data_IF_926257493855
#
_entry.id   IF_926257493855
#
_cell.length_a   1.000
_cell.length_b   1.000
_cell.length_c   1.000
_cell.angle_alpha   90.00
_cell.angle_beta   90.00
_cell.angle_gamma   90.00
#
_symmetry.space_group_name_H-M   'P 1'
#
loop_
_entity.id
_entity.type
_entity.pdbx_description
1 polymer ?
#
# COMPACT_ATOMS: atom_id res chain seq x y z
N UNK A 1 -5.11 29.60 13.95
CA UNK A 1 -4.37 29.05 12.86
C UNK A 1 -4.65 27.59 13.50
N UNK A 2 -5.55 27.09 12.32
CA UNK A 2 -5.99 25.76 12.56
C UNK A 2 -4.97 25.27 12.32
N UNK A 3 -4.66 23.78 13.67
CA UNK A 3 -3.86 22.83 13.56
C UNK A 3 -3.64 21.73 12.41
N UNK A 4 -2.75 21.72 11.78
CA UNK A 4 -2.11 20.53 10.93
C UNK A 4 -1.88 19.43 10.98
N UNK A 5 -1.79 18.89 12.80
CA UNK A 5 -0.86 18.05 13.03
C UNK A 5 -1.39 16.57 12.53
N UNK A 6 -2.92 16.39 12.46
CA UNK A 6 -3.20 15.39 11.95
C UNK A 6 -2.98 14.77 10.35
N UNK A 7 -3.51 16.02 9.88
CA UNK A 7 -3.38 16.07 8.12
C UNK A 7 -1.32 15.58 7.92
N UNK A 8 -0.80 16.50 8.26
CA UNK A 8 0.48 16.12 7.89
C UNK A 8 1.25 14.80 8.11
N UNK A 9 0.94 14.37 9.54
CA UNK A 9 1.46 13.31 10.47
C UNK A 9 0.48 12.09 9.26
N UNK A 10 -0.47 12.05 8.71
CA UNK A 10 -1.41 10.94 7.51
C UNK A 10 -0.55 10.65 6.59
N UNK A 11 -0.31 12.51 5.82
CA UNK A 11 0.48 12.61 4.84
C UNK A 11 1.88 11.43 4.66
N UNK A 12 2.52 12.18 5.90
CA UNK A 12 4.06 11.30 6.04
C UNK A 12 3.66 9.73 6.35
N UNK A 13 2.75 9.27 7.12
CA UNK A 13 2.39 8.06 7.12
C UNK A 13 2.20 7.29 5.93
N UNK A 14 0.83 8.03 5.60
CA UNK A 14 0.68 7.18 3.93
C UNK A 14 2.45 7.23 2.88
N UNK A 15 2.63 8.14 2.73
CA UNK A 15 4.18 7.85 2.01
C UNK A 15 5.21 7.30 2.71
N UNK A 16 5.12 7.35 3.84
CA UNK A 16 6.48 5.92 4.22
C UNK A 16 5.83 4.53 4.10
N UNK A 17 4.63 4.70 4.38
CA UNK A 17 4.41 2.75 4.28
C UNK A 17 4.20 2.67 2.70
N UNK A 18 3.38 3.22 2.04
CA UNK A 18 3.99 2.93 0.51
C UNK A 18 5.45 2.00 -0.13
N UNK A 19 6.02 3.25 0.66
CA UNK A 19 7.43 3.21 -0.20
C UNK A 19 8.10 2.43 0.60
N UNK A 20 7.49 1.89 2.03
CA UNK A 20 7.96 0.23 2.97
C UNK A 20 7.44 -0.53 2.65
N UNK A 21 6.47 -0.54 1.92
CA UNK A 21 5.58 -1.50 1.12
C UNK A 21 6.10 -2.46 -0.15
N UNK A 22 6.38 -1.40 -1.27
CA UNK A 22 7.16 -1.19 -2.50
C UNK A 22 8.50 -1.98 -1.99
N UNK A 23 9.33 -1.63 -1.25
CA UNK A 23 10.90 -1.95 -0.77
C UNK A 23 10.84 -3.61 -0.25
N UNK A 24 9.63 -3.80 0.38
CA UNK A 24 9.61 -5.16 1.25
C UNK A 24 9.03 -6.16 -0.13
N UNK A 25 8.39 -5.24 -0.98
CA UNK A 25 7.72 -6.46 -1.81
C UNK A 25 9.27 -6.79 -3.01
N UNK A 26 9.61 -5.51 -3.41
CA UNK A 26 10.79 -6.11 -4.17
C UNK A 26 11.63 -6.50 -3.64
N UNK A 27 11.70 -6.41 -2.75
CA UNK A 27 13.29 -7.64 -1.77
C UNK A 27 12.88 -9.01 -1.51
N UNK A 28 11.05 -8.91 -1.51
CA UNK A 28 10.35 -10.62 -1.46
C UNK A 28 10.79 -11.63 -2.96
N UNK A 29 10.84 -10.61 -4.11
CA UNK A 29 11.24 -11.23 -5.46
C UNK A 29 12.82 -10.87 -5.46
N UNK A 30 13.34 -10.55 -4.88
CA UNK A 30 14.70 -10.33 -5.16
C UNK A 30 15.25 -11.36 -4.24
N UNK A 31 14.72 -11.75 -3.17
CA UNK A 31 15.20 -12.96 -2.49
C UNK A 31 14.80 -14.14 -3.21
N UNK A 32 13.56 -14.21 -3.74
CA UNK A 32 13.01 -15.28 -4.45
C UNK A 32 14.12 -15.81 -5.55
N UNK A 33 14.61 -14.86 -6.33
CA UNK A 33 15.51 -14.78 -7.66
C UNK A 33 16.60 -15.62 -6.91
N UNK A 34 17.48 -15.00 -5.85
CA UNK A 34 18.34 -15.89 -5.26
C UNK A 34 17.98 -16.75 -5.06
N UNK A 35 17.33 -17.29 -4.35
CA UNK A 35 16.85 -18.60 -4.03
C UNK A 35 17.49 -19.78 -5.22
N UNK A 36 16.45 -19.16 -6.32
CA UNK A 36 16.14 -19.68 -7.44
C UNK A 36 17.07 -19.87 -9.01
N UNK A 37 18.59 -19.05 -8.12
CA UNK A 37 19.90 -19.12 -8.66
C UNK A 37 19.88 -18.17 -10.18
N UNK A 38 19.07 -17.13 -9.82
CA UNK A 38 18.42 -16.53 -11.29
C UNK A 38 19.20 -15.04 -11.16
N UNK A 39 20.17 -14.78 -10.39
CA UNK A 39 21.04 -13.49 -9.95
C UNK A 39 20.43 -12.12 -10.41
N UNK A 40 19.11 -12.06 -9.48
CA UNK A 40 18.45 -10.58 -9.54
C UNK A 40 19.16 -9.61 -9.48
N UNK A 41 18.62 -8.24 -9.74
CA UNK A 41 19.01 -7.23 -9.54
C UNK A 41 17.95 -6.48 -9.21
N UNK A 42 18.21 -5.59 -7.78
CA UNK A 42 16.94 -5.02 -7.54
C UNK A 42 16.95 -3.48 -7.61
N UNK A 43 15.90 -3.17 -7.81
CA UNK A 43 15.52 -1.94 -8.21
C UNK A 43 14.39 -1.11 -7.14
N UNK A 44 14.28 0.18 -7.46
CA UNK A 44 13.06 0.78 -6.16
C UNK A 44 11.86 0.21 -6.71
N UNK A 45 11.26 -0.40 -7.86
CA UNK A 45 10.07 -0.48 -8.01
C UNK A 45 9.67 -2.16 -8.80
N UNK A 46 10.99 -2.21 -8.90
CA UNK A 46 11.18 -3.97 -10.05
C UNK A 46 12.60 -4.64 -9.61
N UNK A 47 12.05 -6.20 -10.10
CA UNK A 47 13.09 -6.77 -9.85
C UNK A 47 13.56 -7.42 -11.05
N UNK A 48 14.99 -7.46 -12.09
CA UNK A 48 15.15 -8.34 -12.90
C UNK A 48 16.00 -9.38 -12.41
N UNK A 49 16.04 -10.23 -13.29
CA UNK A 49 16.72 -11.55 -12.45
C UNK A 49 17.59 -11.28 -14.23
N UNK A 50 18.94 -11.53 -14.13
CA UNK A 50 19.76 -11.32 -15.14
C UNK A 50 20.33 -12.72 -15.46
N UNK A 51 20.30 -13.79 -15.02
CA UNK A 51 20.29 -15.21 -15.43
C UNK A 51 18.48 -15.65 -16.20
N UNK A 52 18.95 -16.02 -17.15
CA UNK A 52 18.01 -16.73 -17.87
C UNK A 52 17.63 -18.00 -17.14
N UNK A 53 16.11 -18.10 -16.72
CA UNK A 53 15.90 -18.92 -16.01
C UNK A 53 14.20 -19.55 -16.63
N UNK A 54 13.81 -20.89 -16.24
CA UNK A 54 12.79 -21.41 -16.48
C UNK A 54 11.68 -20.49 -16.87
N UNK A 55 10.55 -20.58 -17.38
CA UNK A 55 9.08 -19.95 -17.14
C UNK A 55 8.61 -20.14 -15.54
N UNK A 56 8.66 -21.46 -15.33
CA UNK A 56 8.13 -21.46 -14.02
C UNK A 56 9.12 -20.72 -12.88
N UNK A 57 10.63 -20.62 -12.66
CA UNK A 57 11.65 -19.71 -11.91
C UNK A 57 10.81 -18.60 -12.18
N UNK A 58 10.63 -18.10 -13.15
CA UNK A 58 10.50 -16.56 -13.25
C UNK A 58 9.01 -16.08 -12.61
N UNK A 59 8.00 -17.38 -12.59
CA UNK A 59 6.67 -16.92 -12.20
C UNK A 59 6.88 -17.62 -11.08
N UNK A 60 7.43 -17.87 -10.43
CA UNK A 60 7.66 -17.83 -8.83
C UNK A 60 8.58 -17.18 -8.01
N UNK A 61 9.23 -16.11 -9.02
CA UNK A 61 10.24 -15.03 -7.95
C UNK A 61 8.53 -14.05 -8.20
N UNK A 62 8.10 -13.71 -9.89
CA UNK A 62 6.68 -12.96 -9.96
C UNK A 62 5.92 -12.97 -8.76
N UNK A 63 5.36 -14.25 -8.17
CA UNK A 63 4.96 -14.49 -6.86
C UNK A 63 4.98 -14.32 -5.79
N UNK A 64 6.18 -14.23 -5.49
CA UNK A 64 7.09 -13.67 -3.89
C UNK A 64 6.46 -12.28 -3.73
N UNK A 65 6.77 -11.45 -4.56
CA UNK A 65 6.44 -10.08 -3.52
C UNK A 65 4.85 -9.92 -3.38
N UNK A 66 3.73 -10.43 -3.84
CA UNK A 66 2.54 -10.41 -3.72
C UNK A 66 1.81 -11.30 -2.84
N UNK A 67 2.94 -12.95 -2.47
CA UNK A 67 2.53 -13.38 -1.57
C UNK A 67 2.78 -12.83 -0.23
N UNK A 68 4.22 -12.34 0.15
CA UNK A 68 4.92 -11.88 0.51
C UNK A 68 4.33 -10.21 1.33
N UNK A 69 3.62 -9.74 0.50
CA UNK A 69 2.76 -8.48 0.88
C UNK A 69 1.54 -9.09 1.64
N UNK A 70 0.97 -9.99 1.22
CA UNK A 70 -0.74 -10.15 1.66
C UNK A 70 -0.24 -11.02 2.98
N UNK A 71 0.35 -11.94 3.21
CA UNK A 71 1.01 -12.28 4.71
C UNK A 71 1.71 -11.23 5.55
N UNK A 72 2.25 -10.47 5.53
CA UNK A 72 3.14 -9.23 6.05
C UNK A 72 1.85 -8.46 6.17
N UNK A 73 0.89 -7.97 5.65
CA UNK A 73 -0.15 -6.91 5.77
C UNK A 73 -1.10 -7.67 6.85
N UNK A 74 -1.69 -8.54 6.39
CA UNK A 74 -2.28 -9.45 7.24
C UNK A 74 -1.72 -9.45 9.11
N UNK A 75 -0.86 -10.15 8.86
CA UNK A 75 0.01 -9.79 10.21
C UNK A 75 0.47 -8.45 10.87
N UNK A 76 0.56 -7.30 10.26
CA UNK A 76 0.74 -6.10 10.72
C UNK A 76 -0.78 -5.15 10.88
N UNK A 77 -1.37 -5.89 10.39
CA UNK A 77 -2.78 -5.21 10.90
C UNK A 77 -3.40 -6.22 11.79
N UNK A 78 -3.26 -7.32 11.76
CA UNK A 78 -3.65 -8.32 13.51
C UNK A 78 -3.07 -7.59 14.31
N UNK A 79 -1.56 -7.14 14.79
CA UNK A 79 -0.80 -6.69 15.39
C UNK A 79 -1.31 -5.42 15.91
N UNK A 80 -1.63 -4.74 14.95
CA UNK A 80 -2.08 -3.21 15.17
C UNK A 80 -3.44 -3.07 15.83
N UNK A 81 -4.34 -4.25 15.35
CA UNK A 81 -5.71 -3.88 16.05
C UNK A 81 -6.15 -4.72 17.57
N UNK A 82 -5.30 -5.73 17.89
CA UNK A 82 -5.08 -6.65 18.60
C UNK A 82 -4.28 -5.78 19.66
N UNK A 83 -3.13 -5.40 19.55
CA UNK A 83 -2.08 -5.51 20.62
C UNK A 83 -1.02 -3.67 20.52
N UNK A 84 -1.63 -3.14 19.61
CA UNK A 84 -1.27 -1.62 19.61
C UNK A 84 -2.40 -0.67 20.10
N UNK A 85 -2.37 0.61 21.08
CA UNK A 85 -3.15 1.01 21.89
C UNK A 85 -2.97 2.47 20.48
N UNK A 86 -4.35 3.19 20.84
CA UNK A 86 -4.40 4.17 19.16
C UNK A 86 -3.50 5.58 19.51
N UNK A 87 -2.44 5.63 18.51
CA UNK A 87 -1.33 5.85 18.64
C UNK A 87 -1.41 5.96 17.24
N UNK A 88 -0.01 7.32 17.01
CA UNK A 88 0.44 7.61 15.38
C UNK A 88 1.41 5.96 15.18
N UNK A 89 1.74 5.20 15.85
CA UNK A 89 2.06 4.20 15.79
C UNK A 89 1.47 3.27 14.72
N UNK A 90 -0.15 3.32 15.49
CA UNK A 90 -1.43 2.34 15.15
C UNK A 90 -2.05 2.81 13.95
N UNK A 91 -1.91 4.14 13.77
CA UNK A 91 -2.30 4.90 12.22
C UNK A 91 -1.39 3.90 11.46
N UNK A 92 -0.34 4.10 11.78
CA UNK A 92 1.10 3.47 10.62
C UNK A 92 0.70 2.30 10.30
N UNK A 93 0.84 1.70 11.62
CA UNK A 93 0.42 0.12 11.63
C UNK A 93 -0.79 -0.47 10.27
N UNK A 94 -1.99 0.45 10.29
CA UNK A 94 -2.62 0.17 9.93
C UNK A 94 -2.53 0.51 8.45
N UNK A 95 -1.93 1.63 8.14
CA UNK A 95 -1.88 2.13 7.22
C UNK A 95 -0.68 1.28 6.09
N UNK A 96 0.24 0.88 6.56
CA UNK A 96 1.36 -0.33 6.31
C UNK A 96 0.46 -1.35 6.00
N UNK A 97 0.24 -2.19 7.46
CA UNK A 97 -0.65 -3.30 6.79
C UNK A 97 -1.62 -3.41 5.61
N UNK A 98 -2.98 -2.60 5.67
CA UNK A 98 -3.81 -2.15 4.21
C UNK A 98 -3.04 -1.94 2.94
N UNK A 99 -2.04 -1.09 2.75
CA UNK A 99 -1.62 -0.92 1.88
C UNK A 99 -0.37 -2.43 1.31
N UNK A 100 0.19 -3.39 2.35
CA UNK A 100 0.77 -4.61 1.83
C UNK A 100 -0.33 -5.49 1.65
N UNK A 101 -1.43 -5.70 1.79
CA UNK A 101 -2.67 -6.48 1.21
C UNK A 101 -2.93 -5.70 0.02
N UNK A 102 -3.09 -4.92 -0.38
CA UNK A 102 -3.25 -4.06 -2.11
C UNK A 102 -1.83 -4.86 -3.02
N UNK A 103 -0.48 -5.47 -2.07
CA UNK A 103 0.40 -5.75 -2.82
C UNK A 103 0.06 -7.53 -3.40
N UNK A 104 -0.89 -8.09 -2.89
CA UNK A 104 -2.21 -8.70 -3.95
C UNK A 104 -2.95 -8.60 -4.12
N UNK A 105 -4.33 -8.17 -4.02
CA UNK A 105 -5.32 -8.01 -3.93
C UNK A 105 -5.21 -6.71 -4.81
N UNK A 106 -4.39 -6.27 -4.77
CA UNK A 106 -4.49 -5.17 -5.97
C UNK A 106 -3.80 -4.97 -7.24
N UNK A 107 -3.03 -6.71 -7.25
CA UNK A 107 -2.13 -6.85 -8.32
C UNK A 107 -3.09 -7.60 -8.91
N UNK A 108 -3.89 -8.43 -8.13
CA UNK A 108 -5.17 -8.94 -9.44
C UNK A 108 -6.27 -8.59 -10.19
N UNK A 109 -6.24 -6.88 -8.93
CA UNK A 109 -6.92 -5.81 -9.58
C UNK A 109 -6.94 -5.82 -11.31
N UNK A 110 -5.40 -5.27 -11.36
CA UNK A 110 -4.58 -5.14 -12.11
C UNK A 110 -4.41 -5.96 -13.56
N UNK A 111 -4.14 -7.25 -12.95
CA UNK A 111 -3.88 -8.51 -13.72
C UNK A 111 -4.19 -8.50 -15.49
N UNK A 112 -5.86 -8.68 -15.55
CA UNK A 112 -5.94 -8.14 -16.42
C UNK A 112 -5.69 -7.14 -17.88
N UNK A 113 -4.79 -5.84 -17.40
CA UNK A 113 -4.08 -4.87 -18.15
C UNK A 113 -3.00 -5.09 -18.32
N UNK A 114 -2.38 -5.58 -17.12
CA UNK A 114 -0.93 -5.36 -16.79
C UNK A 114 -0.49 -7.06 -16.82
N UNK A 115 -0.05 -7.61 -18.28
CA UNK A 115 0.16 -9.04 -18.50
C UNK A 115 1.43 -9.58 -18.04
N UNK A 116 2.41 -8.49 -18.13
CA UNK A 116 3.67 -8.88 -17.63
C UNK A 116 4.19 -8.07 -16.16
N UNK A 117 2.81 -7.99 -15.76
CA UNK A 117 2.84 -7.81 -13.87
C UNK A 117 2.99 -8.58 -13.69
N UNK A 118 3.32 -8.73 -12.11
CA UNK A 118 3.52 -9.95 -10.84
C UNK A 118 2.58 -10.85 -11.58
N UNK A 119 0.86 -11.16 -11.17
CA UNK A 119 0.11 -11.41 -11.39
C UNK A 119 -0.55 -11.48 -12.78
N UNK A 120 -0.11 -10.83 -13.78
CA UNK A 120 -0.17 -11.14 -15.13
C UNK A 120 0.81 -12.23 -15.43
N UNK A 121 1.89 -12.32 -15.26
CA UNK A 121 2.51 -13.39 -15.55
C UNK A 121 2.24 -14.68 -15.34
N UNK A 122 1.91 -15.00 -13.81
CA UNK A 122 1.02 -16.31 -13.24
C UNK A 122 0.49 -16.39 -14.17
N UNK A 123 -0.58 -15.29 -14.15
CA UNK A 123 -2.04 -15.87 -15.30
C UNK A 123 -1.33 -16.31 -16.81
N UNK A 124 -1.17 -15.52 -17.00
CA UNK A 124 -0.35 -16.14 -18.52
C UNK A 124 0.42 -17.81 -18.48
N UNK A 125 0.94 -18.30 -17.48
CA UNK A 125 1.37 -19.38 -17.63
C UNK A 125 0.64 -20.03 -17.17
N UNK A 126 -0.39 -19.68 -16.16
CA UNK A 126 -1.39 -20.89 -16.23
C UNK A 126 -2.41 -21.15 -17.52
N UNK A 127 -2.41 -20.33 -18.10
CA UNK A 127 -3.42 -19.93 -19.69
C UNK A 127 -4.45 -19.41 -18.73
N UNK A 128 -4.77 -18.84 -18.02
CA UNK A 128 -6.31 -18.24 -17.86
C UNK A 128 -6.64 -17.05 -18.98
N UNK A 129 -7.89 -17.94 -19.24
CA UNK A 129 -7.88 -16.42 -20.07
C UNK A 129 -8.70 -14.90 -19.43
N UNK A 130 -8.18 -14.03 -20.26
CA UNK A 130 -8.15 -12.89 -20.44
C UNK A 130 -9.91 -12.48 -19.59
N UNK A 131 -11.17 -13.61 -19.84
CA UNK A 131 -12.28 -13.20 -19.46
C UNK A 131 -12.62 -13.50 -17.93
N UNK A 132 -11.50 -14.80 -17.26
CA UNK A 132 -11.59 -15.21 -16.33
C UNK A 132 -10.70 -15.01 -15.27
N UNK A 133 -9.28 -13.75 -15.83
CA UNK A 133 -8.95 -12.36 -15.53
C UNK A 133 -9.76 -11.09 -14.65
N UNK A 134 -10.84 -11.01 -15.70
CA UNK A 134 -11.75 -9.79 -15.10
C UNK A 134 -12.30 -10.23 -14.07
N UNK A 135 -13.20 -11.43 -14.24
CA UNK A 135 -13.81 -12.35 -13.04
C UNK A 135 -12.98 -12.05 -12.10
N UNK A 136 -11.51 -12.26 -11.51
CA UNK A 136 -10.95 -12.29 -10.69
C UNK A 136 -10.85 -10.86 -10.31
N UNK A 137 -10.49 -9.81 -11.10
CA UNK A 137 -10.37 -8.62 -10.65
C UNK A 137 -11.61 -8.09 -10.14
N UNK A 138 -12.65 -8.29 -10.40
CA UNK A 138 -14.09 -7.73 -10.16
C UNK A 138 -14.34 -8.34 -8.26
N UNK A 139 -13.75 -9.49 -8.51
CA UNK A 139 -13.70 -10.13 -7.53
C UNK A 139 -12.70 -9.66 -6.31
N UNK A 140 -11.76 -9.54 -6.69
CA UNK A 140 -10.74 -8.38 -6.03
C UNK A 140 -10.81 -7.34 -5.11
N UNK A 141 -11.39 -6.85 -6.21
CA UNK A 141 -12.16 -4.95 -5.88
C UNK A 141 -13.56 -4.97 -4.77
N UNK A 142 -14.26 -5.85 -4.90
CA UNK A 142 -15.30 -6.78 -4.26
C UNK A 142 -14.44 -6.82 -3.16
N UNK A 143 -13.78 -7.69 -2.71
CA UNK A 143 -13.28 -7.97 -1.93
C UNK A 143 -12.86 -7.08 -0.99
N UNK A 144 -11.37 -6.21 -1.39
CA UNK A 144 -10.80 -4.96 -0.72
C UNK A 144 -11.78 -4.32 -0.86
N UNK A 145 -13.05 -3.88 -1.25
CA UNK A 145 -13.63 -2.68 -0.39
C UNK A 145 -14.43 -3.36 0.60
N UNK A 146 -14.79 -4.54 0.58
CA UNK A 146 -15.35 -5.34 2.15
C UNK A 146 -14.42 -5.00 3.31
N UNK A 147 -12.73 -5.62 3.05
CA UNK A 147 -11.77 -5.67 3.58
C UNK A 147 -11.58 -3.71 4.59
N UNK A 148 -11.66 -2.94 3.48
CA UNK A 148 -11.53 -1.66 3.81
C UNK A 148 -12.60 -0.84 4.49
N UNK A 149 -13.97 -1.01 4.04
CA UNK A 149 -15.11 -0.71 4.97
C UNK A 149 -14.93 -1.49 6.63
N UNK A 150 -14.03 -2.59 6.61
CA UNK A 150 -14.24 -3.30 7.70
C UNK A 150 -13.48 -2.53 8.69
N UNK A 151 -12.28 -2.19 8.27
CA UNK A 151 -11.06 -1.88 8.79
C UNK A 151 -11.13 -0.03 9.05
N UNK A 152 -12.16 0.42 8.67
CA UNK A 152 -12.38 1.65 8.75
C UNK A 152 -12.62 2.15 10.31
N UNK A 153 -13.15 1.33 11.17
CA UNK A 153 -13.27 0.84 12.85
C UNK A 153 -11.90 1.21 13.52
N UNK A 154 -10.66 1.27 12.56
CA UNK A 154 -9.35 1.50 12.96
C UNK A 154 -8.81 3.26 13.30
N UNK A 155 -9.73 3.81 12.49
CA UNK A 155 -9.66 5.54 12.39
C UNK A 155 -10.10 6.12 12.99
N UNK A 156 -11.31 5.72 13.91
CA UNK A 156 -12.13 6.42 14.71
C UNK A 156 -11.75 6.87 15.96
N UNK A 157 -10.38 6.39 16.34
CA UNK A 157 -9.88 6.97 17.41
C UNK A 157 -9.26 8.94 17.62
N UNK A 158 -9.32 9.31 15.83
CA UNK A 158 -8.24 10.26 16.03
C UNK A 158 -9.05 11.24 15.51
N UNK A 159 -8.70 12.88 16.41
CA UNK A 159 -9.46 14.21 15.99
C UNK A 159 -7.88 15.27 15.92
N UNK A 160 -8.08 16.25 15.62
CA UNK A 160 -7.49 17.35 15.04
C UNK A 160 -7.18 18.43 15.96
N UNK A 161 -8.40 18.65 16.78
CA UNK A 161 -8.39 19.79 18.12
C UNK A 161 -9.04 19.33 19.35
N UNK A 162 -9.77 20.47 19.70
CA UNK A 162 -10.78 19.69 21.06
C UNK A 162 -11.48 19.67 20.64
N UNK A 163 -12.38 20.33 20.10
CA UNK A 163 -13.61 19.89 19.25
C UNK A 163 -13.44 19.36 17.97
N UNK A 164 -14.18 18.14 18.02
CA UNK A 164 -14.57 16.98 16.95
C UNK A 164 -15.25 17.80 15.67
N UNK A 165 -14.18 17.57 14.36
CA UNK A 165 -14.98 18.16 13.18
C UNK A 165 -14.82 16.62 12.53
N UNK A 166 -15.81 16.15 12.57
CA UNK A 166 -15.98 14.86 11.75
C UNK A 166 -15.15 15.08 10.48
N UNK A 167 -15.84 15.94 9.74
CA UNK A 167 -15.50 16.39 8.12
C UNK A 167 -13.94 16.80 8.13
N UNK A 168 -13.87 17.32 8.87
CA UNK A 168 -12.72 17.90 8.60
C UNK A 168 -11.12 16.92 9.21
N UNK A 169 -11.70 15.85 10.11
CA UNK A 169 -10.64 14.67 10.80
C UNK A 169 -10.76 13.64 9.32
N UNK A 170 -11.91 13.71 8.62
CA UNK A 170 -12.02 12.85 7.48
C UNK A 170 -11.03 13.10 6.56
N UNK A 171 -10.79 14.76 6.08
CA UNK A 171 -10.28 14.57 5.12
C UNK A 171 -9.13 15.11 5.38
N UNK A 172 -8.70 15.17 6.76
CA UNK A 172 -6.90 15.27 7.31
C UNK A 172 -6.82 13.36 7.48
N UNK A 173 -7.68 12.70 7.81
CA UNK A 173 -7.31 10.92 7.98
C UNK A 173 -6.77 10.32 6.67
N UNK A 174 -7.95 10.82 5.16
CA UNK A 174 -8.12 10.29 4.07
C UNK A 174 -7.70 10.99 2.73
N UNK A 175 -8.47 11.91 2.79
CA UNK A 175 -8.04 12.66 1.59
C UNK A 175 -6.74 13.39 0.83
N UNK A 176 -6.54 13.88 2.02
CA UNK A 176 -4.91 14.39 1.99
C UNK A 176 -3.96 13.65 1.30
N UNK A 177 -4.00 11.80 2.62
CA UNK A 177 -2.78 11.74 2.25
C UNK A 177 -3.02 11.06 0.86
N UNK A 178 -4.10 10.77 0.63
CA UNK A 178 -4.36 9.65 -0.51
C UNK A 178 -3.76 10.38 -2.09
N UNK A 179 -4.85 11.76 -1.77
CA UNK A 179 -4.04 12.16 -2.96
C UNK A 179 -2.57 12.79 -3.01
N UNK A 180 -2.01 13.20 -2.05
CA UNK A 180 -0.67 13.47 -1.78
C UNK A 180 0.55 11.96 -1.84
N UNK A 181 0.13 10.71 -1.28
CA UNK A 181 0.77 9.56 -1.64
C UNK A 181 0.63 9.45 -3.58
N UNK A 182 -0.39 9.23 -3.77
CA UNK A 182 -0.37 9.29 -5.37
C UNK A 182 0.23 10.38 -6.44
N UNK A 183 0.42 11.56 -5.97
CA UNK A 183 1.20 12.44 -6.60
C UNK A 183 2.49 12.40 -6.40
N UNK A 184 2.81 11.48 -4.91
CA UNK A 184 4.34 12.12 -4.54
C UNK A 184 4.93 10.49 -5.17
N UNK A 185 3.94 9.25 -4.90
CA UNK A 185 4.44 7.91 -5.33
C UNK A 185 5.09 8.15 -6.45
N UNK A 186 4.19 8.79 -7.43
CA UNK A 186 4.46 9.04 -9.57
C UNK A 186 5.37 9.74 -9.51
N UNK A 187 6.09 10.80 -8.65
CA UNK A 187 7.12 11.41 -8.84
C UNK A 187 8.51 10.72 -8.83
N UNK A 188 8.12 9.85 -7.61
CA UNK A 188 9.07 8.98 -6.93
C UNK A 188 9.19 7.73 -8.10
N UNK A 189 8.47 7.40 -8.77
CA UNK A 189 8.59 6.13 -9.54
C UNK A 189 9.41 6.50 -10.93
N UNK A 190 9.79 8.00 -11.30
CA UNK A 190 10.92 8.48 -12.41
C UNK A 190 12.22 8.05 -12.03
N UNK A 191 12.84 7.50 -13.01
CA UNK A 191 12.60 7.41 -14.25
C UNK A 191 11.31 6.09 -14.83
N UNK A 192 10.47 6.40 -15.47
CA UNK A 192 9.59 4.88 -15.82
C UNK A 192 10.22 4.05 -16.44
N UNK A 193 10.54 2.81 -16.32
CA UNK A 193 11.15 1.63 -17.31
C UNK A 193 9.70 1.32 -17.74
N UNK A 194 8.79 1.16 -17.34
CA UNK A 194 7.49 0.60 -18.20
C UNK A 194 6.27 1.44 -17.57
N UNK A 195 5.51 1.74 -18.33
CA UNK A 195 4.07 2.64 -17.88
C UNK A 195 3.13 1.68 -17.01
N UNK A 196 3.13 0.63 -17.04
CA UNK A 196 2.71 -0.50 -16.46
C UNK A 196 3.13 -0.72 -14.44
N UNK A 197 3.64 0.15 -14.49
CA UNK A 197 4.61 0.35 -13.48
C UNK A 197 3.78 1.48 -12.20
N UNK A 198 2.96 2.44 -13.23
CA UNK A 198 2.31 3.59 -12.74
C UNK A 198 1.00 3.19 -12.01
N UNK A 199 0.13 1.99 -12.74
CA UNK A 199 -0.71 1.41 -12.85
C UNK A 199 -1.37 1.15 -10.98
N UNK A 200 -0.22 0.69 -10.33
CA UNK A 200 -0.39 0.61 -8.84
C UNK A 200 -0.10 1.66 -8.27
N UNK A 201 0.25 2.96 -8.28
CA UNK A 201 0.38 4.08 -7.91
C UNK A 201 -0.47 5.16 -7.94
N UNK A 202 -1.64 4.60 -8.92
CA UNK A 202 -2.37 5.73 -9.22
C UNK A 202 -3.56 5.12 -8.98
N UNK A 203 -4.10 3.47 -9.49
CA UNK A 203 -5.40 2.65 -8.83
C UNK A 203 -5.34 2.14 -7.73
N UNK A 204 -4.40 1.86 -6.81
CA UNK A 204 -4.46 0.97 -5.78
C UNK A 204 -5.03 1.82 -4.77
N UNK A 205 -4.41 3.18 -4.63
CA UNK A 205 -4.66 4.18 -3.68
C UNK A 205 -6.46 4.77 -3.65
N UNK A 206 -6.84 4.40 -4.96
CA UNK A 206 -8.40 5.12 -5.21
C UNK A 206 -9.17 3.60 -4.25
N UNK A 207 -8.53 2.67 -4.01
CA UNK A 207 -9.31 1.72 -3.01
C UNK A 207 -9.80 2.06 -1.72
N UNK A 208 -8.28 2.81 -1.41
CA UNK A 208 -9.09 3.27 0.50
C UNK A 208 -10.33 4.39 0.15
N UNK A 209 -11.01 4.93 -0.23
CA UNK A 209 -11.92 5.68 -0.70
C UNK A 209 -12.91 4.60 -0.08
N UNK A 210 -13.35 3.31 -0.13
CA UNK A 210 -14.21 2.24 0.33
C UNK A 210 -14.22 2.01 2.04
N UNK A 211 -12.88 2.42 2.60
CA UNK A 211 -12.61 2.77 3.87
C UNK A 211 -12.81 4.83 4.32
N UNK A 212 -12.80 5.80 3.36
CA UNK A 212 -13.65 6.85 3.63
C UNK A 212 -14.97 7.06 3.80
N UNK A 213 -15.37 6.13 2.38
CA UNK A 213 -17.37 6.00 2.51
C UNK A 213 -17.65 5.65 3.91
N UNK A 214 -17.24 4.12 4.43
CA UNK A 214 -17.88 3.82 5.46
C UNK A 214 -17.44 4.49 6.79
N UNK A 215 -16.34 5.38 6.66
CA UNK A 215 -16.08 5.95 8.05
C UNK A 215 -17.22 7.64 8.22
N UNK A 216 -17.34 7.84 6.82
CA UNK A 216 -18.63 8.56 6.80
C UNK A 216 -19.32 8.50 6.80
N UNK A 217 -20.34 7.36 6.96
CA UNK A 217 -21.43 6.78 7.24
C UNK A 217 -21.50 6.08 8.81
N UNK A 218 -19.85 6.33 9.71
CA UNK A 218 -20.37 5.91 10.50
C UNK A 218 -21.07 7.17 11.97
N UNK A 219 -22.13 6.35 12.69
CA UNK A 219 -22.30 7.71 13.75
C UNK A 219 -21.38 7.23 14.96
N UNK A 220 -21.71 8.21 16.09
CA UNK A 220 -21.10 8.11 17.35
C UNK A 220 -19.93 8.07 17.25
N UNK A 221 -18.83 8.87 16.75
CA UNK A 221 -17.44 8.80 16.89
C UNK A 221 -17.56 9.44 17.56
N UNK A 222 -16.66 8.80 18.50
CA UNK A 222 -15.87 9.84 20.23
C UNK A 222 -14.34 9.68 19.95
N UNK A 223 -13.33 10.36 18.98
CA UNK A 223 -12.43 10.08 19.30
C UNK A 223 -11.68 10.95 20.58
N UNK A 224 -10.55 9.74 21.18
CA UNK A 224 -9.80 10.71 21.96
C UNK A 224 -8.69 11.07 21.99
N UNK A 225 -8.19 10.61 20.96
CA UNK A 225 -6.33 11.24 20.62
C UNK A 225 -6.62 12.45 20.16
N UNK A 226 -6.34 13.71 20.30
CA UNK A 226 -5.95 14.59 19.69
C UNK A 226 -4.43 14.49 19.12
N UNK A 227 -4.43 14.69 18.05
CA UNK A 227 -3.12 15.29 17.15
C UNK A 227 -2.82 16.32 16.79
N UNK A 228 -2.20 17.24 17.66
CA UNK A 228 -1.84 18.35 17.16
C UNK A 228 -0.77 19.19 16.29
N UNK A 229 0.22 18.43 16.77
CA UNK A 229 2.00 18.48 16.61
C UNK A 229 2.28 17.55 15.25
N UNK A 230 3.02 18.22 14.29
CA UNK A 230 3.72 16.92 13.22
C UNK A 230 4.59 16.29 14.33
N UNK A 231 4.96 14.70 13.78
CA UNK A 231 5.51 13.92 15.06
C UNK A 231 7.07 14.34 14.09
N UNK A 232 8.53 14.49 14.48
CA UNK A 232 9.71 14.67 14.04
C UNK A 232 10.08 12.97 13.81
N UNK A 233 10.08 12.31 14.26
CA UNK A 233 9.96 10.90 13.93
C UNK A 233 9.69 10.60 12.19
N UNK A 234 8.17 11.14 12.81
CA UNK A 234 7.62 10.28 11.13
C UNK A 234 8.37 11.30 10.26
N UNK A 235 8.60 12.61 10.15
CA UNK A 235 9.49 13.47 9.46
C UNK A 235 10.96 12.94 8.78
N UNK A 236 11.61 12.15 9.91
CA UNK A 236 13.02 12.10 9.60
C UNK A 236 12.88 10.20 9.34
N UNK A 237 11.52 9.54 9.25
CA UNK A 237 11.08 7.99 8.85
C UNK A 237 10.59 8.17 7.04
N UNK A 238 10.08 9.39 7.14
CA UNK A 238 9.96 9.80 5.80
C UNK A 238 10.84 10.55 4.50
N UNK A 239 11.87 10.93 5.22
CA UNK A 239 12.99 11.54 4.02
C UNK A 239 13.72 10.51 4.01
N UNK A 240 14.04 9.59 5.56
CA UNK A 240 14.71 8.41 5.03
C UNK A 240 14.44 7.32 4.21
N UNK A 241 13.07 7.00 4.00
CA UNK A 241 12.80 6.39 3.53
C UNK A 241 12.53 6.53 1.87
N UNK A 242 12.38 7.73 1.77
CA UNK A 242 12.78 8.43 0.27
C UNK A 242 13.84 8.75 0.19
N UNK A 243 14.80 8.26 1.10
CA UNK A 243 16.51 8.17 0.34
C UNK A 243 17.03 7.30 0.20
N UNK A 244 16.52 6.44 0.84
CA UNK A 244 16.53 4.74 0.35
C UNK A 244 16.18 4.07 -0.68
N UNK A 245 14.38 4.75 -1.11
CA UNK A 245 14.11 4.84 -2.47
C UNK A 245 15.04 4.98 -3.53
N UNK A 246 15.17 6.21 -3.62
CA UNK A 246 15.85 6.80 -4.75
C UNK A 246 17.44 5.99 -4.95
N UNK A 247 17.98 5.55 -3.82
CA UNK A 247 19.42 4.89 -3.77
C UNK A 247 19.23 3.77 -4.66
N UNK A 248 17.84 3.14 -4.77
CA UNK A 248 17.78 1.77 -5.51
C UNK A 248 17.19 2.23 -7.01
N UNK A 249 17.29 3.25 -7.22
CA UNK A 249 17.06 3.65 -8.78
C UNK A 249 17.87 3.34 -9.74
#
# INVERSE_FOLDING_TARGET
MKTKGLALNSILIVISTSIIGTILHESAHYLAGVLLNLNPELHHNYVIPLTKGTELQIVLMAGAGPLFSLVFGCLILYISIKFVKPSLTKLFMTWLGMGSVLGLLGYLLIAPFAKDGDTGRIFSYLGIPTFISIVIAIASFIFISYLFRKWSSQFIFYKTEYHFDKKETQKQLFIYPIFASMVIMTFLSFPITAWVSLLPTIFMPMTYFSTYAKYKRMDNINPDLTINKVSSVLVVLTILTIIIFRYLV
#
